data_IF_309698176655
#
_entry.id   IF_309698176655
#
_cell.length_a   1.000
_cell.length_b   1.000
_cell.length_c   1.000
_cell.angle_alpha   90.00
_cell.angle_beta   90.00
_cell.angle_gamma   90.00
#
_symmetry.space_group_name_H-M   'P 1'
#
loop_
_entity.id
_entity.type
_entity.pdbx_description
1 polymer ?
#
# COMPACT_ATOMS: atom_id res chain seq x y z
N UNK A 1 37.75 19.05 21.90
CA UNK A 1 36.66 18.35 21.57
C UNK A 1 35.70 18.31 20.57
N UNK A 2 35.66 17.53 19.39
CA UNK A 2 35.42 17.74 18.46
C UNK A 2 33.76 17.32 18.59
N UNK A 3 33.04 18.34 17.87
CA UNK A 3 31.83 18.25 17.56
C UNK A 3 31.15 17.77 16.58
N UNK A 4 31.11 16.09 16.90
CA UNK A 4 30.34 15.22 15.80
C UNK A 4 29.02 15.74 15.56
N UNK A 5 28.87 16.80 15.20
CA UNK A 5 27.47 16.57 14.45
C UNK A 5 27.03 15.32 13.63
N UNK A 6 26.11 14.54 13.42
CA UNK A 6 26.16 13.50 12.37
C UNK A 6 25.66 14.19 11.95
N UNK A 7 26.47 14.27 10.57
CA UNK A 7 26.58 14.11 9.24
C UNK A 7 24.94 13.83 8.38
N UNK A 8 24.06 14.52 8.38
CA UNK A 8 22.35 14.20 7.71
C UNK A 8 22.37 13.48 6.61
N UNK A 9 24.12 13.53 5.84
CA UNK A 9 24.19 12.79 4.85
C UNK A 9 24.81 11.32 4.57
N UNK A 10 24.86 10.68 6.08
CA UNK A 10 25.53 9.46 6.04
C UNK A 10 24.53 8.52 5.29
N UNK A 11 24.74 7.22 4.84
CA UNK A 11 24.43 6.57 4.20
C UNK A 11 22.87 5.19 5.08
N UNK A 12 23.72 5.61 6.12
CA UNK A 12 22.27 4.70 6.79
C UNK A 12 21.39 5.87 7.34
N UNK A 13 21.15 7.03 7.64
CA UNK A 13 20.19 7.61 7.66
C UNK A 13 19.74 7.83 6.20
N UNK A 14 19.83 7.90 4.74
CA UNK A 14 19.21 7.53 4.09
C UNK A 14 18.84 6.38 3.72
N UNK A 15 19.21 4.99 4.28
CA UNK A 15 18.56 4.26 3.53
C UNK A 15 17.29 4.12 5.07
N UNK A 16 17.37 4.43 5.96
CA UNK A 16 16.49 4.45 7.30
C UNK A 16 15.34 5.21 6.94
N UNK A 17 15.70 6.64 6.02
CA UNK A 17 14.37 7.27 5.54
C UNK A 17 13.99 6.70 4.33
N UNK A 18 15.12 6.12 3.66
CA UNK A 18 13.69 5.27 2.53
C UNK A 18 12.98 4.15 3.07
N UNK A 19 13.73 3.52 4.02
CA UNK A 19 12.30 2.26 4.43
C UNK A 19 11.17 3.43 5.14
N UNK A 20 11.04 4.13 5.57
CA UNK A 20 10.45 5.06 5.90
C UNK A 20 9.06 5.58 5.06
N UNK A 21 9.76 5.79 3.82
CA UNK A 21 8.70 6.45 2.83
C UNK A 21 8.10 4.76 2.55
N UNK A 22 9.33 3.48 2.08
CA UNK A 22 8.26 2.28 1.62
C UNK A 22 7.29 1.90 2.72
N UNK A 23 7.82 2.09 4.16
CA UNK A 23 6.21 1.85 5.28
C UNK A 23 5.35 2.39 4.51
N UNK A 24 5.38 3.83 4.59
CA UNK A 24 4.71 4.87 4.26
C UNK A 24 3.60 4.50 2.56
N UNK A 25 4.44 4.28 1.86
CA UNK A 25 3.81 4.02 0.71
C UNK A 25 2.78 2.62 0.74
N UNK A 26 3.35 1.50 1.24
CA UNK A 26 2.57 0.46 1.94
C UNK A 26 1.24 0.60 2.61
N UNK A 27 1.54 1.42 3.46
CA UNK A 27 -0.43 1.91 3.80
C UNK A 27 -1.00 2.84 3.32
N UNK A 28 -0.29 3.65 2.48
CA UNK A 28 -0.90 4.47 1.81
C UNK A 28 -1.94 3.54 0.78
N UNK A 29 -0.65 2.26 -0.10
CA UNK A 29 -1.57 1.51 -1.18
C UNK A 29 -2.67 0.74 -0.27
N UNK A 30 -2.46 0.93 0.88
CA UNK A 30 -3.48 -0.50 1.66
C UNK A 30 -4.77 0.43 1.76
N UNK A 31 -4.96 1.74 2.01
CA UNK A 31 -5.74 2.91 2.29
C UNK A 31 -6.47 2.68 0.84
N UNK A 32 -5.63 3.06 0.01
CA UNK A 32 -6.14 3.73 -1.20
C UNK A 32 -7.10 1.46 -1.59
N UNK A 33 -7.06 1.08 -1.51
CA UNK A 33 -7.33 -0.62 -2.38
C UNK A 33 -8.64 -0.25 -0.93
N UNK A 34 -8.42 -0.21 0.29
CA UNK A 34 -9.39 -0.17 1.27
C UNK A 34 -10.98 0.44 1.00
N UNK A 35 -10.69 1.61 0.38
CA UNK A 35 -11.81 2.22 0.00
C UNK A 35 -12.12 2.20 -1.20
N UNK A 36 -11.44 1.75 -1.89
CA UNK A 36 -12.15 1.34 -3.29
C UNK A 36 -12.96 -0.06 -2.98
N UNK A 37 -12.31 -0.95 -1.75
CA UNK A 37 -13.55 -2.08 -1.85
C UNK A 37 -14.25 -1.48 -1.13
N UNK A 38 -14.77 -0.55 -0.05
CA UNK A 38 -15.49 -0.18 0.72
C UNK A 38 -16.70 0.77 0.34
N UNK A 39 -15.91 1.06 -1.32
CA UNK A 39 -17.12 1.93 -1.65
C UNK A 39 -17.80 1.23 -3.05
N UNK A 40 -17.35 -0.34 -2.66
CA UNK A 40 -18.54 -1.90 -3.96
C UNK A 40 -19.25 -1.84 -3.14
N UNK A 41 -20.79 -1.95 -3.85
CA UNK A 41 -21.59 -2.67 -3.08
C UNK A 41 -21.58 -4.24 -3.33
N UNK A 42 -22.05 -5.27 -2.65
CA UNK A 42 -22.19 -6.50 -2.67
C UNK A 42 -22.09 -7.45 -3.91
N UNK A 43 -22.67 -6.56 -4.62
CA UNK A 43 -22.98 -7.35 -6.36
C UNK A 43 -22.25 -6.86 -7.20
N UNK A 44 -21.64 -5.87 -6.71
CA UNK A 44 -20.34 -4.97 -7.79
C UNK A 44 -19.28 -6.27 -7.33
N UNK A 45 -19.09 -6.69 -6.06
CA UNK A 45 -17.68 -7.56 -5.45
C UNK A 45 -18.30 -8.96 -5.86
N UNK A 46 -18.80 -9.44 -5.90
CA UNK A 46 -19.69 -10.56 -6.45
C UNK A 46 -19.32 -11.03 -8.02
N UNK A 47 -19.67 -9.87 -8.99
CA UNK A 47 -19.37 -9.53 -10.28
C UNK A 47 -17.84 -9.60 -10.35
N UNK A 48 -17.17 -8.93 -10.06
CA UNK A 48 -15.56 -8.84 -10.03
C UNK A 48 -15.04 -10.13 -9.34
N UNK A 49 -15.37 -10.91 -8.64
CA UNK A 49 -14.96 -12.19 -8.04
C UNK A 49 -15.43 -13.28 -9.18
N UNK A 50 -16.72 -13.05 -9.74
CA UNK A 50 -16.65 -14.21 -10.58
C UNK A 50 -15.95 -13.84 -11.98
N UNK A 51 -15.95 -12.49 -12.67
CA UNK A 51 -15.41 -12.14 -13.43
C UNK A 51 -13.57 -12.93 -13.68
N UNK A 52 -13.18 -13.21 -12.11
CA UNK A 52 -11.50 -13.34 -11.98
C UNK A 52 -11.75 -15.07 -12.00
N UNK A 53 -12.79 -15.16 -11.17
CA UNK A 53 -12.67 -16.70 -11.31
C UNK A 53 -12.77 -17.42 -12.71
N UNK A 54 -13.73 -16.71 -13.62
CA UNK A 54 -14.00 -17.37 -14.77
C UNK A 54 -12.63 -17.62 -15.76
N UNK A 55 -11.98 -16.04 -15.39
CA UNK A 55 -10.28 -15.60 -16.58
C UNK A 55 -9.45 -16.97 -15.44
N UNK A 56 -9.25 -17.75 -14.51
CA UNK A 56 -9.02 -18.52 -14.13
C UNK A 56 -9.71 -20.22 -14.49
N UNK A 57 -10.31 -19.93 -15.41
CA UNK A 57 -10.88 -21.39 -15.79
C UNK A 57 -11.47 -22.15 -14.80
N UNK A 58 -11.69 -22.02 -13.69
CA UNK A 58 -12.04 -22.97 -12.39
C UNK A 58 -13.89 -22.82 -12.73
N UNK A 59 -14.11 -24.14 -12.28
CA UNK A 59 -15.38 -24.92 -12.36
C UNK A 59 -16.10 -24.82 -10.70
N UNK A 60 -17.27 -24.31 -10.96
CA UNK A 60 -17.73 -24.35 -9.33
C UNK A 60 -18.37 -22.75 -8.54
N UNK A 61 -19.15 -22.69 -7.56
CA UNK A 61 -18.72 -21.44 -6.70
C UNK A 61 -17.41 -20.95 -6.15
N UNK A 62 -16.81 -20.15 -6.13
CA UNK A 62 -15.65 -19.67 -5.30
C UNK A 62 -16.04 -19.18 -3.50
N UNK A 63 -15.26 -19.95 -2.79
CA UNK A 63 -15.54 -19.61 -1.15
C UNK A 63 -15.43 -18.24 -1.18
N UNK A 64 -15.73 -17.13 -0.20
CA UNK A 64 -15.60 -16.34 0.48
C UNK A 64 -14.58 -15.61 0.42
N UNK A 65 -13.53 -16.53 1.28
CA UNK A 65 -12.15 -15.44 0.64
C UNK A 65 -11.91 -15.52 -0.65
N UNK A 66 -12.22 -16.81 -1.51
CA UNK A 66 -11.85 -16.50 -2.94
C UNK A 66 -12.60 -15.13 -3.95
N UNK A 67 -13.93 -15.30 -3.34
CA UNK A 67 -14.40 -13.87 -3.77
C UNK A 67 -13.34 -12.76 -3.35
N UNK A 68 -13.25 -12.83 -2.12
CA UNK A 68 -13.26 -11.43 -1.42
C UNK A 68 -11.28 -11.44 -2.40
N UNK A 69 -10.69 -12.28 -2.36
CA UNK A 69 -9.23 -12.08 -3.36
C UNK A 69 -9.05 -11.95 -4.56
N UNK A 70 -10.16 -12.80 -5.04
CA UNK A 70 -10.70 -11.78 -6.15
C UNK A 70 -10.88 -10.69 -6.64
N UNK A 71 -11.83 -10.14 -5.88
CA UNK A 71 -12.11 -9.02 -5.96
C UNK A 71 -11.28 -7.67 -5.08
N UNK A 72 -10.52 -7.75 -4.47
CA UNK A 72 -9.04 -6.85 -5.05
C UNK A 72 -7.68 -7.02 -5.55
N UNK A 73 -7.97 -8.08 -6.03
CA UNK A 73 -7.05 -8.50 -7.50
C UNK A 73 -7.48 -7.64 -8.02
N UNK A 74 -9.49 -7.90 -8.74
CA UNK A 74 -9.48 -6.96 -9.27
C UNK A 74 -9.76 -5.57 -9.71
N UNK A 75 -9.99 -4.92 -8.07
CA UNK A 75 -10.00 -3.66 -7.75
C UNK A 75 -8.05 -3.13 -8.09
N UNK A 76 -7.12 -3.72 -7.73
CA UNK A 76 -5.62 -3.40 -7.97
C UNK A 76 -5.58 -3.30 -9.31
N UNK A 77 -5.83 -4.06 -10.60
CA UNK A 77 -5.42 -3.82 -11.46
C UNK A 77 -5.77 -2.82 -11.98
N UNK A 78 -7.12 -1.98 -11.97
CA UNK A 78 -7.92 -1.04 -12.47
C UNK A 78 -7.75 0.29 -11.39
N UNK A 79 -7.15 0.22 -10.38
CA UNK A 79 -6.20 1.38 -9.62
C UNK A 79 -4.97 1.90 -10.33
N UNK A 80 -4.69 3.31 -10.96
CA UNK A 80 -3.53 3.75 -11.23
C UNK A 80 -2.92 4.20 -10.33
N UNK A 81 -2.12 3.35 -9.29
CA UNK A 81 -1.25 3.43 -8.20
C UNK A 81 0.03 3.76 -8.66
N UNK A 82 0.36 5.32 -8.37
CA UNK A 82 1.93 5.56 -8.80
C UNK A 82 3.08 4.59 -8.16
N UNK A 83 3.92 3.85 -9.19
CA UNK A 83 5.16 3.55 -8.60
C UNK A 83 5.94 4.04 -7.23
N UNK A 84 6.29 3.77 -6.66
CA UNK A 84 7.19 3.86 -5.33
C UNK A 84 8.18 5.04 -5.63
N UNK A 85 8.45 4.97 -6.81
CA UNK A 85 9.51 6.73 -6.98
C UNK A 85 9.04 7.70 -7.18
N UNK A 86 7.94 7.46 -7.99
CA UNK A 86 7.48 8.61 -8.43
C UNK A 86 6.58 8.86 -7.42
N UNK A 87 5.74 8.02 -6.17
CA UNK A 87 4.64 8.54 -5.26
C UNK A 87 6.02 9.53 -4.23
N UNK A 88 7.47 8.81 -3.89
CA UNK A 88 8.38 8.70 -3.07
C UNK A 88 8.57 10.46 -3.07
N UNK A 89 8.64 10.50 -4.42
CA UNK A 89 8.82 12.50 -4.84
C UNK A 89 8.19 12.75 -5.16
N UNK A 90 7.07 12.55 -5.20
CA UNK A 90 5.69 13.84 -4.76
C UNK A 90 5.40 13.76 -3.11
N UNK A 91 5.40 12.86 -2.82
CA UNK A 91 5.22 13.01 -1.28
C UNK A 91 6.13 13.79 -0.55
N UNK A 92 7.49 13.73 -0.57
CA UNK A 92 8.63 14.30 -0.17
C UNK A 92 8.30 15.79 -0.83
N UNK A 93 7.80 16.17 -1.70
CA UNK A 93 7.50 17.80 -2.30
C UNK A 93 6.44 18.13 -1.31
N UNK A 94 5.29 17.36 -1.35
CA UNK A 94 4.09 17.65 -0.88
C UNK A 94 3.23 16.30 0.14
N UNK A 95 3.88 15.97 1.40
CA UNK A 95 3.15 15.37 2.12
C UNK A 95 2.05 15.42 2.32
N UNK A 96 1.19 16.54 2.83
CA UNK A 96 0.17 17.08 3.13
C UNK A 96 -1.16 16.92 2.18
N UNK A 97 -0.60 16.26 0.97
CA UNK A 97 -1.96 16.03 -0.28
C UNK A 97 -1.86 14.15 0.29
N UNK A 98 -1.19 13.47 0.98
CA UNK A 98 -0.87 11.93 1.11
C UNK A 98 -1.28 11.86 2.28
N UNK A 99 -0.73 12.30 3.64
CA UNK A 99 -1.40 12.41 4.89
C UNK A 99 -2.64 12.20 5.24
N UNK A 100 -3.44 12.29 4.71
CA UNK A 100 -4.75 11.83 5.10
C UNK A 100 -5.20 10.35 4.73
N UNK A 101 -4.56 9.90 3.51
CA UNK A 101 -4.80 8.83 3.30
C UNK A 101 -3.95 8.04 4.14
N UNK A 102 -2.98 7.91 4.70
CA UNK A 102 -2.05 7.38 5.28
C UNK A 102 -3.08 6.60 6.73
N UNK A 103 -3.16 5.78 7.11
CA UNK A 103 -4.08 4.69 8.24
C UNK A 103 -2.72 5.15 9.44
N UNK A 104 -1.25 5.18 9.14
CA UNK A 104 -0.59 5.10 10.27
C UNK A 104 -0.37 3.03 10.34
N UNK A 105 -0.41 2.61 10.01
CA UNK A 105 -0.02 0.80 10.22
C UNK A 105 1.70 0.92 9.58
N UNK A 106 1.88 1.93 9.01
CA UNK A 106 3.99 1.99 8.96
C UNK A 106 4.76 2.25 9.91
N UNK A 107 3.73 3.45 11.37
CA UNK A 107 4.65 3.04 12.24
C UNK A 107 5.26 1.51 12.97
N UNK A 108 4.00 0.78 13.03
CA UNK A 108 4.24 -0.68 13.16
C UNK A 108 5.16 -1.32 12.48
N UNK A 109 5.14 -1.27 11.54
CA UNK A 109 5.74 -2.04 10.83
C UNK A 109 7.31 -1.63 10.59
N UNK A 110 7.68 -0.43 11.00
CA UNK A 110 9.21 0.03 11.42
C UNK A 110 9.42 -0.51 12.33
N UNK A 111 8.78 0.10 13.61
CA UNK A 111 9.19 -0.52 14.83
C UNK A 111 9.48 -2.34 15.19
N UNK A 112 8.68 -3.03 14.61
CA UNK A 112 8.85 -4.44 14.05
C UNK A 112 10.05 -4.90 13.04
N UNK A 113 10.35 -3.85 12.51
CA UNK A 113 11.96 -4.02 11.49
C UNK A 113 13.17 -3.06 12.17
N UNK A 114 12.54 -2.35 13.26
CA UNK A 114 13.65 -1.65 14.70
C UNK A 114 14.19 -2.81 15.77
N UNK A 115 13.08 -3.87 15.75
CA UNK A 115 13.64 -4.91 16.29
C UNK A 115 14.23 -5.92 16.48
N UNK A 116 14.35 -5.88 14.93
CA UNK A 116 14.71 -7.81 14.44
C UNK A 116 16.51 -7.42 14.31
#
# INVERSE_FOLDING_TARGET
>A
VADSRPDASSPEHASAREAVLRAKYLDYCSAQIAERLLSLSPDEVYVLAERSHRRDGAHGSPSYDRMVQMATEGIVRRMTIPEFELWAEEYVRNPAIYEPDILGFWEDEIDLRGDA
#
